data_IF_443603676908
#
_entry.id   IF_443603676908
#
_cell.length_a   1.000
_cell.length_b   1.000
_cell.length_c   1.000
_cell.angle_alpha   90.00
_cell.angle_beta   90.00
_cell.angle_gamma   90.00
#
_symmetry.space_group_name_H-M   'P 1'
#
loop_
_entity.id
_entity.type
_entity.pdbx_description
1 polymer ?
#
# COMPACT_ATOMS: atom_id res chain seq x y z
N UNK A 1 -1.25 5.00 -12.13
CA UNK A 1 0.66 4.84 -12.83
C UNK A 1 1.41 4.85 -11.56
N UNK A 2 1.32 6.60 -11.63
CA UNK A 2 2.04 7.51 -11.31
C UNK A 2 2.48 7.50 -9.40
N UNK A 3 0.83 7.40 -8.56
CA UNK A 3 0.50 6.77 -6.98
C UNK A 3 1.68 5.48 -6.97
N UNK A 4 1.56 4.90 -7.44
CA UNK A 4 1.79 3.14 -7.32
C UNK A 4 3.62 3.45 -7.13
N UNK A 5 3.93 3.90 -7.90
CA UNK A 5 5.29 4.31 -8.28
C UNK A 5 6.19 4.99 -7.22
N UNK A 6 5.47 6.27 -7.03
CA UNK A 6 5.69 7.15 -5.40
C UNK A 6 5.77 5.90 -4.24
N UNK A 7 4.79 5.55 -4.16
CA UNK A 7 4.66 4.35 -3.10
C UNK A 7 5.77 3.19 -3.08
N UNK A 8 6.30 2.83 -3.79
CA UNK A 8 6.95 1.72 -4.43
C UNK A 8 8.34 1.76 -3.66
N UNK A 9 8.48 3.75 -4.20
CA UNK A 9 9.89 4.21 -3.98
C UNK A 9 9.87 4.61 -2.41
N UNK A 10 8.83 4.90 -1.80
CA UNK A 10 8.65 5.63 -0.02
C UNK A 10 9.02 4.33 0.20
N UNK A 11 8.51 3.41 0.15
CA UNK A 11 8.17 1.84 0.93
C UNK A 11 9.83 1.38 0.45
N UNK A 12 10.86 1.48 -0.48
CA UNK A 12 12.24 1.15 -0.82
C UNK A 12 12.81 1.81 0.56
N UNK A 13 12.80 3.37 0.54
CA UNK A 13 13.72 4.09 1.07
C UNK A 13 12.83 3.33 2.74
N UNK A 14 12.06 3.53 3.17
CA UNK A 14 11.68 3.28 4.42
C UNK A 14 12.30 2.11 5.39
N UNK A 15 12.31 0.55 4.40
CA UNK A 15 12.77 -0.27 4.54
C UNK A 15 14.74 -0.54 4.67
N UNK A 16 15.21 0.60 3.48
CA UNK A 16 16.83 0.33 3.26
C UNK A 16 16.81 1.34 4.78
N UNK A 17 16.21 2.40 5.38
CA UNK A 17 16.31 2.81 6.67
C UNK A 17 16.36 2.21 7.66
N UNK A 18 15.96 0.77 7.85
CA UNK A 18 16.01 -0.05 8.58
C UNK A 18 16.43 -1.25 9.01
N UNK A 19 17.51 -1.70 7.83
CA UNK A 19 18.10 -2.62 7.73
C UNK A 19 17.21 -3.79 7.06
N UNK A 20 15.59 -3.44 6.41
CA UNK A 20 14.92 -4.18 6.44
C UNK A 20 14.65 -4.64 4.80
N UNK A 21 15.66 -4.72 3.82
CA UNK A 21 15.80 -4.63 2.43
C UNK A 21 15.83 -6.20 2.19
N UNK A 22 15.74 -7.01 2.75
CA UNK A 22 15.25 -9.02 2.72
C UNK A 22 14.02 -9.12 3.10
N UNK A 23 12.97 -7.87 3.62
CA UNK A 23 11.70 -8.13 3.95
C UNK A 23 10.61 -8.53 2.88
N UNK A 24 9.87 -9.30 2.31
CA UNK A 24 8.85 -9.11 2.34
C UNK A 24 7.95 -8.03 2.34
N UNK A 25 7.37 -7.19 0.60
CA UNK A 25 6.67 -5.84 0.69
C UNK A 25 5.77 -6.39 -0.12
N UNK A 26 4.31 -5.79 0.70
CA UNK A 26 3.11 -5.70 -0.03
C UNK A 26 2.61 -4.83 0.18
N UNK A 27 1.88 -3.92 -0.85
CA UNK A 27 0.82 -3.07 -1.19
C UNK A 27 -0.74 -3.45 -0.75
N UNK A 28 -0.98 -2.68 0.07
CA UNK A 28 -2.85 -3.12 0.47
C UNK A 28 -2.93 -1.87 0.23
N UNK A 29 -4.34 -2.05 0.22
CA UNK A 29 -5.63 -0.50 0.39
C UNK A 29 -6.99 -0.94 1.14
N UNK A 30 -7.04 0.32 1.78
CA UNK A 30 -8.19 -0.26 2.70
C UNK A 30 -9.01 1.48 2.11
N UNK A 31 -10.00 0.21 1.77
CA UNK A 31 -10.93 1.44 1.33
C UNK A 31 -12.16 1.84 2.80
N UNK A 32 -12.51 3.25 3.00
CA UNK A 32 -13.15 3.14 3.90
C UNK A 32 -14.27 4.28 3.31
N UNK A 33 -15.71 3.87 3.67
CA UNK A 33 -16.74 4.30 2.49
C UNK A 33 -17.01 4.76 4.23
N UNK A 34 -17.56 5.77 4.07
CA UNK A 34 -18.61 6.74 4.97
C UNK A 34 -19.75 6.80 4.39
N UNK A 35 -21.25 6.08 4.67
CA UNK A 35 -22.28 6.58 4.41
C UNK A 35 -22.87 7.25 5.46
N UNK A 36 -23.14 8.67 5.07
CA UNK A 36 -24.37 9.45 6.04
C UNK A 36 -25.04 9.19 7.04
N UNK A 37 -25.29 7.78 7.23
CA UNK A 37 -26.74 7.29 7.63
C UNK A 37 -25.92 5.73 8.62
N UNK A 38 -24.96 5.41 8.23
CA UNK A 38 -24.47 4.00 8.68
C UNK A 38 -23.20 4.52 8.85
N UNK A 39 -23.26 3.00 9.73
CA UNK A 39 -21.22 2.95 10.07
C UNK A 39 -20.83 3.08 9.10
N UNK A 40 -19.31 3.52 9.31
CA UNK A 40 -18.31 3.62 8.69
C UNK A 40 -17.95 1.85 8.05
N UNK A 41 -18.03 1.99 6.77
CA UNK A 41 -17.72 0.28 5.85
C UNK A 41 -15.93 0.09 5.66
N UNK A 42 -15.59 -0.45 6.08
CA UNK A 42 -13.89 -0.46 6.23
C UNK A 42 -13.78 -1.90 5.12
N UNK A 43 -13.41 -1.96 4.45
CA UNK A 43 -12.51 -2.92 3.09
C UNK A 43 -11.57 -3.23 3.19
N UNK A 44 -10.85 -4.51 3.39
CA UNK A 44 -9.49 -4.04 2.96
C UNK A 44 -9.24 -5.16 1.13
N UNK A 45 -8.43 -4.54 0.71
CA UNK A 45 -7.68 -5.37 -0.75
C UNK A 45 -6.60 -6.07 -0.61
N UNK A 46 -6.06 -6.44 -0.22
CA UNK A 46 -4.88 -7.02 -0.27
C UNK A 46 -3.73 -7.45 -1.55
N UNK A 47 -2.73 -6.86 -1.58
CA UNK A 47 -2.36 -7.54 -3.11
C UNK A 47 -2.42 -5.96 -3.83
N UNK A 48 -2.79 -5.24 -3.40
CA UNK A 48 -3.72 -4.12 -4.30
C UNK A 48 -2.63 -3.93 -6.07
N UNK A 49 -1.53 -3.64 -6.06
CA UNK A 49 -0.69 -3.58 -6.66
C UNK A 49 0.77 -4.37 -6.87
N UNK A 50 1.43 -4.99 -7.55
CA UNK A 50 2.98 -5.52 -7.63
C UNK A 50 3.90 -4.46 -8.11
N UNK A 51 5.08 -4.72 -7.67
CA UNK A 51 5.85 -3.58 -7.97
C UNK A 51 6.62 -4.34 -9.53
N UNK A 52 6.33 -4.74 -10.58
CA UNK A 52 6.84 -5.14 -11.65
C UNK A 52 7.62 -4.18 -11.83
N UNK A 53 8.98 -4.59 -11.99
CA UNK A 53 10.35 -3.91 -12.44
C UNK A 53 10.19 -3.83 -14.07
N UNK A 54 9.93 -2.43 -14.51
CA UNK A 54 9.54 -1.69 -15.85
C UNK A 54 11.24 -1.82 -16.81
#
# INVERSE_FOLDING_TARGET
>A
RRKRAKLSKLAAQYLAQRHWSDKLCRFDVVLVQGQPSAQEQIEHIPNAFDVTES
#
